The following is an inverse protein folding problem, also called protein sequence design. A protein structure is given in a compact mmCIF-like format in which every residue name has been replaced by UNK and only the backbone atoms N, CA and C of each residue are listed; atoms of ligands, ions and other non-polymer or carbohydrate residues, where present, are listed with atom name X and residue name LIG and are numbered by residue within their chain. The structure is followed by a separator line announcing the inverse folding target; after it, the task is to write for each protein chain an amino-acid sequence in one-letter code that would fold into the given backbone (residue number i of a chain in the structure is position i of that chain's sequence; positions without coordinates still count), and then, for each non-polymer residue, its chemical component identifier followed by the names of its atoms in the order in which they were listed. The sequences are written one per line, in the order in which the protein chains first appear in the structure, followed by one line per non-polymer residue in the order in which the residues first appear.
data_IF_135577292658
#
_entry.id   IF_135577292658
#
_cell.length_a   1.000
_cell.length_b   1.000
_cell.length_c   1.000
_cell.angle_alpha   90.00
_cell.angle_beta   90.00
_cell.angle_gamma   90.00
#
_symmetry.space_group_name_H-M   'P 1'
#
loop_
_entity.id
_entity.type
_entity.pdbx_description
1 polymer ?
#
# COMPACT_ATOMS: atom_id res chain seq x y z
N UNK A 1 2.09 27.72 8.46
CA UNK A 1 2.23 26.62 7.34
C UNK A 1 1.63 25.14 7.74
N UNK A 2 0.47 24.77 7.42
CA UNK A 2 -0.08 23.39 7.57
C UNK A 2 1.13 22.38 7.67
N UNK A 3 1.37 21.51 7.95
CA UNK A 3 1.99 20.39 7.59
C UNK A 3 1.18 18.80 8.02
N UNK A 4 -0.40 19.40 7.71
CA UNK A 4 -1.11 18.27 7.40
C UNK A 4 -0.84 17.21 6.48
N UNK A 5 -1.90 15.92 6.59
CA UNK A 5 -2.01 14.91 5.77
C UNK A 5 -2.32 15.55 4.34
N UNK A 6 -3.55 16.14 4.55
CA UNK A 6 -4.45 16.89 3.38
C UNK A 6 -3.53 17.84 2.42
N UNK A 7 -2.75 18.53 3.01
CA UNK A 7 -1.05 19.53 2.64
C UNK A 7 -0.34 18.78 1.75
N UNK A 8 0.22 17.87 2.83
CA UNK A 8 1.33 16.52 2.09
C UNK A 8 0.54 16.28 0.90
N UNK A 9 -0.32 15.24 1.00
CA UNK A 9 -1.30 14.87 -0.20
C UNK A 9 -1.16 15.63 -1.39
N UNK A 10 -1.97 16.88 -1.17
CA UNK A 10 -1.56 18.12 -2.27
C UNK A 10 -0.60 18.11 -2.89
N UNK A 11 1.22 18.60 -2.22
CA UNK A 11 1.95 18.59 -2.60
C UNK A 11 2.49 17.50 -3.29
N UNK A 12 2.42 16.50 -3.06
CA UNK A 12 2.68 14.64 -3.78
C UNK A 12 1.74 14.91 -5.04
N UNK A 13 0.58 15.79 -5.16
CA UNK A 13 0.10 15.61 -6.76
C UNK A 13 -0.88 13.87 -6.44
N UNK A 14 -1.43 14.02 -5.08
CA UNK A 14 -2.00 12.72 -4.73
C UNK A 14 -3.66 12.96 -4.39
N UNK A 15 -4.04 12.10 -4.87
CA UNK A 15 -5.79 12.16 -4.36
C UNK A 15 -6.19 10.80 -4.24
N UNK A 16 -6.64 10.94 -2.77
CA UNK A 16 -6.79 9.57 -2.28
C UNK A 16 -8.54 8.74 -3.18
N UNK A 17 -8.40 7.82 -3.15
CA UNK A 17 -9.53 7.39 -4.35
C UNK A 17 -10.71 6.93 -3.33
N UNK A 18 -11.66 6.41 -3.90
CA UNK A 18 -12.71 5.90 -3.30
C UNK A 18 -12.62 4.31 -2.98
N UNK A 19 -12.75 3.72 -1.77
CA UNK A 19 -12.23 2.46 -1.04
C UNK A 19 -13.01 1.41 -2.24
N UNK A 20 -11.91 0.25 -2.72
CA UNK A 20 -12.13 -0.80 -3.43
C UNK A 20 -13.04 -1.94 -2.18
N UNK A 21 -14.08 -2.28 -2.99
CA UNK A 21 -14.69 -3.30 -1.57
C UNK A 21 -14.77 -4.73 -1.85
N UNK A 22 -14.72 -5.36 -1.31
CA UNK A 22 -14.12 -6.86 -1.35
C UNK A 22 -15.87 -7.40 -2.30
N UNK A 23 -15.52 -8.53 -2.85
CA UNK A 23 -16.18 -9.19 -3.81
C UNK A 23 -16.44 -11.32 -3.09
N UNK A 24 -16.37 -10.64 -1.96
CA UNK A 24 -16.48 -12.01 -1.21
C UNK A 24 -16.77 -12.08 0.33
N UNK A 25 -16.64 -13.21 0.96
CA UNK A 25 -16.93 -12.91 2.37
C UNK A 25 -15.94 -12.37 3.65
N UNK A 26 -15.28 -11.06 2.87
CA UNK A 26 -14.29 -10.85 4.05
C UNK A 26 -14.44 -9.23 3.77
N UNK A 27 -13.97 -8.78 4.82
CA UNK A 27 -13.89 -7.30 5.00
C UNK A 27 -12.45 -6.72 4.36
N UNK A 28 -12.53 -5.78 3.79
CA UNK A 28 -11.15 -4.77 3.70
C UNK A 28 -10.35 -4.30 5.12
N UNK A 29 -10.80 -3.84 5.84
CA UNK A 29 -10.20 -3.25 7.18
C UNK A 29 -10.96 -3.57 8.31
N UNK A 30 -10.43 -4.35 9.60
CA UNK A 30 -10.71 -4.73 11.07
C UNK A 30 -10.81 -3.93 12.01
N UNK A 31 -11.27 -3.26 12.34
CA UNK A 31 -10.87 -2.93 14.02
C UNK A 31 -10.77 -3.78 15.12
N UNK A 32 -9.83 -3.80 15.82
CA UNK A 32 -9.44 -4.69 17.05
C UNK A 32 -8.66 -3.84 18.05
N UNK A 33 -9.37 -3.58 19.10
CA UNK A 33 -8.92 -2.11 19.97
C UNK A 33 -8.08 -1.00 19.28
N UNK A 34 -7.14 -1.01 19.52
CA UNK A 34 -6.75 0.63 19.23
C UNK A 34 -5.95 0.50 17.50
N UNK A 35 -6.42 -1.20 16.99
CA UNK A 35 -5.85 -1.48 15.64
C UNK A 35 -6.79 -1.16 14.66
N UNK A 36 -6.33 -1.19 13.47
CA UNK A 36 -7.05 -1.06 12.25
C UNK A 36 -5.85 -2.74 11.28
N UNK A 37 -6.74 -3.13 10.85
CA UNK A 37 -6.37 -4.16 10.13
C UNK A 37 -6.61 -3.74 8.68
N UNK A 38 -5.92 -3.84 7.61
CA UNK A 38 -6.35 -3.35 6.45
C UNK A 38 -5.45 -4.91 5.16
N UNK A 39 -6.60 -6.10 4.59
CA UNK A 39 -6.51 -6.66 3.98
C UNK A 39 -5.53 -6.02 2.78
N UNK A 40 -4.99 -6.98 2.27
CA UNK A 40 -3.81 -7.12 0.76
C UNK A 40 -4.78 -5.78 -0.35
N UNK A 41 -3.89 -5.01 -0.61
CA UNK A 41 -4.62 -4.60 -1.60
C UNK A 41 -3.51 -4.18 -3.06
N UNK A 42 -3.81 -4.39 -4.12
CA UNK A 42 -3.82 -4.74 -5.11
C UNK A 42 -3.11 -2.52 -6.15
N UNK A 43 -2.29 -2.99 -6.85
CA UNK A 43 -1.91 -1.91 -7.54
C UNK A 43 -2.71 -0.96 -8.44
N UNK A 44 -4.37 -0.96 -8.32
CA UNK A 44 -5.34 -0.41 -9.09
C UNK A 44 -5.47 1.09 -8.91
N UNK A 45 -5.40 1.66 -10.28
CA UNK A 45 -5.94 3.00 -10.44
C UNK A 45 -6.88 3.07 -11.51
N UNK A 46 -7.87 3.96 -10.79
CA UNK A 46 -8.74 3.42 -11.76
C UNK A 46 -9.75 2.38 -12.29
N UNK A 47 -9.35 1.42 -11.25
CA UNK A 47 -10.19 -0.07 -11.55
C UNK A 47 -9.26 -1.13 -11.94
N UNK A 48 -7.82 -0.57 -12.60
CA UNK A 48 -7.05 -1.14 -13.88
C UNK A 48 -5.93 -1.39 -12.31
N UNK A 49 -5.26 -2.27 -13.02
CA UNK A 49 -3.46 -2.48 -12.67
C UNK A 49 -2.86 -1.78 -13.23
N UNK A 50 -1.85 -0.97 -12.36
CA UNK A 50 -0.43 0.18 -13.03
C UNK A 50 0.07 -0.87 -13.79
N UNK A 51 0.58 -2.07 -13.36
CA UNK A 51 1.28 -2.80 -14.56
C UNK A 51 0.67 -4.47 -13.91
N UNK A 52 1.38 -5.32 -15.15
CA UNK A 52 0.97 -6.35 -14.95
C UNK A 52 2.45 -7.36 -15.36
N UNK A 53 2.15 -8.39 -14.48
CA UNK A 53 3.78 -9.63 -15.02
C UNK A 53 5.07 -9.54 -13.47
N UNK A 54 5.17 -10.54 -14.10
CA UNK A 54 6.63 -10.95 -12.54
C UNK A 54 7.58 -9.66 -12.87
N UNK A 55 7.75 -9.56 -12.00
CA UNK A 55 9.32 -8.33 -11.31
C UNK A 55 10.31 -9.09 -11.60
N UNK A 56 11.40 -8.43 -12.54
CA UNK A 56 12.57 -9.53 -12.98
C UNK A 56 12.59 -9.85 -14.32
N UNK A 57 10.65 -10.13 -14.58
CA UNK A 57 11.04 -10.61 -15.83
C UNK A 57 10.05 -9.85 -16.97
N UNK A 58 9.17 -9.32 -17.09
CA UNK A 58 8.37 -8.54 -17.74
C UNK A 58 7.78 -7.29 -17.19
N UNK A 59 8.06 -6.94 -15.70
CA UNK A 59 7.89 -5.66 -14.56
C UNK A 59 9.26 -5.52 -14.62
N UNK A 60 9.71 -4.13 -14.68
CA UNK A 60 10.76 -3.71 -13.82
C UNK A 60 10.73 -3.19 -12.47
N UNK A 61 11.42 -2.87 -11.60
CA UNK A 61 11.82 -3.10 -10.22
C UNK A 61 11.23 -1.60 -10.18
N UNK A 62 12.00 -0.29 -11.03
CA UNK A 62 10.96 0.93 -10.84
C UNK A 62 9.40 0.66 -11.09
N UNK A 63 9.08 0.08 -12.05
CA UNK A 63 7.34 -0.30 -12.21
C UNK A 63 6.88 -0.88 -11.18
N UNK A 64 7.10 -1.79 -10.72
CA UNK A 64 6.75 -2.59 -9.33
C UNK A 64 6.92 -1.42 -8.17
N UNK A 65 8.18 -0.75 -8.25
CA UNK A 65 7.94 0.31 -7.22
C UNK A 65 6.39 1.35 -7.40
N UNK A 66 6.43 1.55 -8.39
CA UNK A 66 5.27 2.43 -8.49
C UNK A 66 3.82 1.76 -8.18
N UNK A 67 4.22 1.07 -8.24
CA UNK A 67 2.87 -0.61 -8.08
C UNK A 67 2.76 -0.30 -6.51
N UNK A 68 3.88 -0.85 -5.77
CA UNK A 68 3.79 -0.71 -4.51
C UNK A 68 3.03 0.66 -3.97
N UNK A 69 4.16 1.83 -4.67
CA UNK A 69 3.09 3.21 -4.07
C UNK A 69 1.93 3.11 -4.65
N UNK A 70 0.95 3.06 -6.03
CA UNK A 70 -0.24 2.42 -5.69
C UNK A 70 -0.95 1.77 -4.74
N UNK A 71 -0.28 0.84 -4.22
CA UNK A 71 -1.01 -0.73 -3.20
C UNK A 71 -1.21 0.57 -1.99
N UNK A 72 -0.26 1.02 -1.51
CA UNK A 72 0.16 2.20 -0.09
C UNK A 72 -1.38 3.19 -0.51
N UNK A 73 -1.64 3.72 -1.36
CA UNK A 73 -2.48 4.91 -1.33
C UNK A 73 -3.62 4.27 -1.69
N UNK A 74 -4.07 2.98 -1.88
CA UNK A 74 -5.14 2.00 -1.84
C UNK A 74 -5.47 1.82 0.04
N UNK A 75 -4.32 1.46 0.78
CA UNK A 75 -3.94 1.43 2.25
C UNK A 75 -4.94 2.31 2.44
N UNK A 76 -4.47 3.68 2.09
CA UNK A 76 -4.58 5.04 2.63
C UNK A 76 -6.46 5.32 2.37
N UNK A 77 -6.42 4.66 1.28
CA UNK A 77 -8.10 4.96 1.00
C UNK A 77 -8.89 4.29 1.77
N UNK A 78 -8.77 2.66 2.18
CA UNK A 78 -9.25 2.24 2.80
C UNK A 78 -9.15 2.51 4.73
N UNK A 79 -8.27 3.23 4.86
CA UNK A 79 -8.15 3.47 6.49
C UNK A 79 -8.87 4.60 6.26
N UNK A 80 -8.93 5.96 5.55
CA UNK A 80 -10.03 6.62 5.27
C UNK A 80 -11.54 6.52 5.09
N UNK A 81 -11.94 5.38 4.58
CA UNK A 81 -13.55 4.82 4.72
C UNK A 81 -13.76 4.32 5.64
N UNK A 82 -12.95 3.18 6.55
CA UNK A 82 -13.02 3.10 7.88
C UNK A 82 -13.06 3.78 8.77
N UNK A 83 -12.43 4.82 8.96
CA UNK A 83 -12.19 6.08 10.09
C UNK A 83 -12.96 7.10 10.17
N UNK A 84 -12.98 7.69 8.61
CA UNK A 84 -13.59 8.73 8.21
C UNK A 84 -13.14 9.96 8.06
N UNK A 85 -12.06 9.94 8.25
CA UNK A 85 -10.53 10.87 8.21
C UNK A 85 -8.85 10.34 8.79
N UNK A 86 -8.09 10.58 8.07
CA UNK A 86 -6.94 10.02 8.05
C UNK A 86 -6.26 10.34 9.08
N UNK A 87 -6.49 11.88 9.53
CA UNK A 87 -5.75 12.25 10.95
C UNK A 87 -6.18 11.00 11.83
N UNK A 88 -6.90 10.37 11.93
CA UNK A 88 -7.06 9.22 13.28
C UNK A 88 -6.20 7.98 12.95
N UNK A 89 -5.41 8.09 12.36
CA UNK A 89 -4.67 7.14 12.56
C UNK A 89 -3.13 7.90 12.84
N UNK A 90 -3.15 7.09 14.06
CA UNK A 90 -1.82 7.31 14.86
C UNK A 90 -0.29 6.83 14.50
N UNK A 91 -0.12 5.88 14.28
CA UNK A 91 0.66 5.76 13.47
C UNK A 91 0.43 4.30 12.21
N UNK A 92 1.45 3.98 11.49
CA UNK A 92 1.48 2.56 10.84
C UNK A 92 2.69 1.71 11.95
N UNK A 93 1.68 0.68 12.00
CA UNK A 93 2.45 -0.26 12.67
C UNK A 93 3.13 -1.50 11.66
N UNK A 94 2.75 -1.91 11.15
CA UNK A 94 3.43 -2.93 10.35
C UNK A 94 3.42 -2.57 8.53
N UNK A 95 4.03 -3.37 7.72
CA UNK A 95 2.95 -3.29 6.24
C UNK A 95 3.79 -4.85 6.29
N UNK A 96 3.38 -5.39 5.32
CA UNK A 96 4.22 -6.63 4.65
C UNK A 96 4.24 -6.15 2.90
N UNK A 97 4.80 -6.33 2.93
CA UNK A 97 4.99 -6.46 1.33
C UNK A 97 5.39 -7.83 0.60
N UNK A 98 3.90 -7.80 -0.18
CA UNK A 98 4.45 -9.16 -1.60
C UNK A 98 4.60 -8.90 -3.01
N UNK A 99 5.63 -9.37 -3.25
CA UNK A 99 6.16 -9.20 -4.65
C UNK A 99 6.54 -10.19 -5.64
N UNK A 100 5.47 -10.09 -6.58
CA UNK A 100 5.44 -11.68 -7.30
C UNK A 100 6.93 -11.46 -8.77
N UNK A 101 7.93 -12.27 -8.28
CA UNK A 101 9.27 -12.20 -8.52
C UNK A 101 9.12 -13.42 -9.83
N UNK A 102 10.26 -13.17 -10.51
CA UNK A 102 11.25 -14.31 -11.62
C UNK A 102 12.02 -14.74 -10.10
N UNK A 103 12.50 -15.99 -10.02
CA UNK A 103 13.36 -16.47 -9.04
C UNK A 103 14.63 -15.87 -8.46
N UNK A 104 15.14 -15.30 -9.94
CA UNK A 104 16.31 -14.82 -9.15
C UNK A 104 16.79 -13.37 -9.28
N UNK A 105 15.31 -12.91 -8.92
CA UNK A 105 14.82 -11.45 -8.58
C UNK A 105 14.83 -11.30 -7.26
N UNK A 106 15.90 -10.78 -6.67
CA UNK A 106 16.18 -10.65 -5.10
C UNK A 106 16.13 -9.06 -4.36
N UNK A 107 15.93 -8.26 -5.57
CA UNK A 107 15.86 -7.02 -4.71
C UNK A 107 14.93 -6.16 -4.38
N UNK A 108 14.02 -6.99 -3.90
CA UNK A 108 12.88 -7.07 -2.89
C UNK A 108 12.15 -5.72 -2.22
N UNK A 109 13.44 -5.62 -1.23
CA UNK A 109 13.41 -4.61 -0.82
C UNK A 109 12.98 -2.94 -0.97
N UNK A 110 13.93 -2.87 -2.50
CA UNK A 110 14.08 -1.63 -3.30
C UNK A 110 12.28 -1.34 -3.86
N UNK A 111 11.55 -2.49 -4.08
CA UNK A 111 10.16 -2.37 -4.89
C UNK A 111 8.93 -1.82 -3.28
N UNK A 112 9.53 -2.69 -2.38
CA UNK A 112 8.66 -2.01 -1.52
C UNK A 112 9.18 -0.62 -0.80
N UNK A 113 10.29 -0.17 -0.85
CA UNK A 113 10.31 1.15 -0.69
C UNK A 113 9.15 2.10 -1.66
N UNK A 114 8.37 1.94 -2.13
CA UNK A 114 7.80 2.75 -3.12
C UNK A 114 6.29 2.62 -2.27
N UNK A 115 5.95 1.78 -1.35
CA UNK A 115 4.57 1.68 -0.26
C UNK A 115 5.47 2.09 0.71
N UNK A 116 6.49 2.13 1.88
CA UNK A 116 7.46 2.96 2.74
C UNK A 116 7.68 4.68 2.68
N UNK A 117 7.89 4.46 1.46
CA UNK A 117 8.34 5.81 1.04
C UNK A 117 6.95 6.91 0.95
N UNK A 118 5.74 6.39 0.43
CA UNK A 118 4.60 6.95 0.47
C UNK A 118 4.34 6.78 2.06
N UNK A 119 4.06 6.36 2.88
CA UNK A 119 3.29 6.33 3.99
C UNK A 119 4.13 7.30 4.66
N UNK A 120 5.67 7.50 5.00
CA UNK A 120 6.36 8.37 5.18
C UNK A 120 5.86 10.00 4.63
N UNK A 121 6.06 10.35 3.07
CA UNK A 121 6.04 11.08 2.59
C UNK A 121 4.54 11.53 3.17
N UNK A 122 3.45 10.69 3.44
CA UNK A 122 2.04 11.56 3.82
C UNK A 122 2.09 11.92 5.37
N UNK A 123 2.57 10.86 6.18
CA UNK A 123 2.12 10.37 7.72
C UNK A 123 3.48 10.97 8.26
N UNK A 124 4.51 11.03 7.82
CA UNK A 124 5.41 11.84 8.63
C UNK A 124 6.10 10.68 9.27
N UNK A 125 6.61 11.05 10.54
CA UNK A 125 6.82 10.15 11.57
C UNK A 125 5.84 8.74 12.02
N UNK A 126 4.75 9.51 11.48
CA UNK A 126 3.96 8.16 12.03
C UNK A 126 3.93 7.52 10.39
N UNK A 127 4.30 7.64 9.68
CA UNK A 127 4.61 6.44 8.65
C UNK A 127 5.60 5.14 8.75
N UNK A 128 6.27 5.85 9.97
CA UNK A 128 7.45 4.84 9.55
C UNK A 128 6.82 3.46 10.43
N UNK A 129 7.34 2.43 10.08
CA UNK A 129 6.53 1.17 10.47
C UNK A 129 7.30 0.31 10.19
N UNK A 130 7.23 -1.28 11.14
CA UNK A 130 7.73 -2.21 11.25
C UNK A 130 7.59 -3.10 9.41
N UNK A 131 8.37 -3.49 8.76
CA UNK A 131 8.35 -4.07 7.74
C UNK A 131 8.69 -5.99 6.63
N UNK A 132 7.65 -6.56 6.52
CA UNK A 132 8.31 -7.86 5.95
C UNK A 132 8.32 -7.22 4.28
N UNK A 133 9.02 -7.51 3.63
CA UNK A 133 8.62 -7.75 1.88
C UNK A 133 9.71 -9.28 0.95
N UNK A 134 8.88 -9.61 1.03
CA UNK A 134 8.80 -11.35 0.20
C UNK A 134 8.96 -11.31 -1.27
N UNK A 135 9.47 -12.11 -1.81
CA UNK A 135 8.91 -12.62 -2.97
C UNK A 135 7.67 -13.88 -2.93
N UNK A 136 6.83 -14.00 -3.82
CA UNK A 136 5.74 -14.71 -4.29
C UNK A 136 5.84 -15.37 -5.82
N UNK A 137 5.61 -16.79 -5.60
CA UNK A 137 5.38 -16.94 -6.84
C UNK A 137 4.16 -16.47 -8.22
N UNK A 138 3.33 -15.82 -7.59
CA UNK A 138 1.95 -15.67 -8.63
C UNK A 138 1.50 -14.46 -6.99
N UNK A 139 0.39 -13.41 -7.79
CA UNK A 139 -0.78 -12.47 -7.07
C UNK A 139 -1.91 -12.32 -7.59
N UNK A 140 -3.17 -12.07 -7.30
CA UNK A 140 -4.21 -12.28 -8.03
C UNK A 140 -4.14 -10.94 -9.15
N UNK A 141 -4.48 -10.83 -10.27
CA UNK A 141 -4.72 -10.27 -11.65
C UNK A 141 -3.32 -10.32 -12.19
N UNK A 142 -2.55 -11.28 -11.34
CA UNK A 142 -1.22 -10.97 -12.06
C UNK A 142 -0.64 -9.93 -11.88
N UNK A 143 -1.09 -9.15 -10.75
CA UNK A 143 -0.11 -7.71 -10.46
C UNK A 143 1.21 -8.24 -10.23
N UNK A 144 2.21 -7.29 -10.28
CA UNK A 144 3.30 -7.48 -9.80
C UNK A 144 3.61 -7.22 -8.04
N UNK A 145 3.08 -6.25 -7.21
CA UNK A 145 2.99 -6.04 -6.05
C UNK A 145 1.49 -6.38 -5.34
N UNK A 146 1.15 -6.70 -4.08
CA UNK A 146 0.52 -6.51 -2.82
C UNK A 146 0.90 -6.25 -1.77
N UNK A 147 -0.12 -5.08 -1.15
CA UNK A 147 1.02 -4.67 0.47
C UNK A 147 -0.66 -4.76 1.49
N UNK A 148 -0.67 -5.34 2.58
CA UNK A 148 -0.97 -5.19 3.73
C UNK A 148 -0.48 -4.25 5.02
N UNK A 149 -1.35 -3.59 5.67
CA UNK A 149 -1.05 -3.12 6.57
C UNK A 149 -1.56 -3.09 8.07
N UNK A 150 -0.57 -3.28 8.95
CA UNK A 150 -2.02 -2.55 10.50
C UNK A 150 -1.61 -1.37 10.87
N UNK A 151 -2.40 -0.71 11.59
CA UNK A 151 -2.14 0.46 11.47
C UNK A 151 -2.67 0.83 13.10
N UNK A 152 -2.70 1.69 13.81
CA UNK A 152 -2.89 2.24 14.96
C UNK A 152 -3.64 3.05 15.21
N UNK A 153 -4.90 3.48 15.52
CA UNK A 153 -5.82 4.48 15.71
C UNK A 153 -6.20 4.74 17.03
#
# INVERSE_FOLDING_TARGET
MSNTIESRLQKLGITIPAAVQPVANYVTARKSGNQLYISGQLPLSNGKPVAIGKVGRTVSAEQAKKSAEACAINILAQAKAALGDLSKVKQVVKVTAFVATDPNFTDIPQVANGASDLFVNVLGEKGKHARSAVGVASLPMDVPVEVEAILEI
#
